data_IF_459043369124
#
_entry.id   IF_459043369124
#
_cell.length_a   1.000
_cell.length_b   1.000
_cell.length_c   1.000
_cell.angle_alpha   90.00
_cell.angle_beta   90.00
_cell.angle_gamma   90.00
#
_symmetry.space_group_name_H-M   'P 1'
#
loop_
_entity.id
_entity.type
_entity.pdbx_description
1 polymer ?
#
# COMPACT_ATOMS: atom_id res chain seq x y z
N UNK A 1 -22.15 2.73 45.67
CA UNK A 1 -21.09 3.20 44.73
C UNK A 1 -19.95 2.26 44.78
N UNK A 2 -20.05 1.41 43.45
CA UNK A 2 -19.05 0.06 43.22
C UNK A 2 -17.95 0.68 42.31
N UNK A 3 -16.93 0.16 43.51
CA UNK A 3 -15.57 0.50 42.94
C UNK A 3 -14.74 -0.32 42.05
N UNK A 4 -15.63 -0.77 40.89
CA UNK A 4 -15.57 -1.90 39.64
C UNK A 4 -15.01 -1.67 38.38
N UNK A 5 -13.93 0.23 38.65
CA UNK A 5 -13.76 0.03 37.44
C UNK A 5 -12.16 0.61 36.93
N UNK A 6 -11.48 0.16 37.79
CA UNK A 6 -9.99 0.07 38.21
C UNK A 6 -9.25 -0.86 37.89
N UNK A 7 -9.55 -1.88 37.21
CA UNK A 7 -8.75 -3.22 36.92
C UNK A 7 -9.03 -3.71 35.37
N UNK A 8 -9.12 -2.83 34.75
CA UNK A 8 -8.69 -3.26 33.17
C UNK A 8 -7.23 -2.71 33.20
N UNK A 9 -6.22 -3.85 33.03
CA UNK A 9 -4.98 -3.24 32.72
C UNK A 9 -5.02 -2.81 30.85
N UNK A 10 -4.32 -1.73 30.85
CA UNK A 10 -4.48 -1.24 29.86
C UNK A 10 -3.73 -1.52 28.23
N UNK A 11 -4.64 -1.96 27.62
CA UNK A 11 -4.24 -3.07 26.30
C UNK A 11 -3.11 -2.52 26.67
N UNK A 12 -2.11 -3.65 25.45
CA UNK A 12 -0.68 -3.34 25.22
C UNK A 12 -0.38 -2.41 24.29
N UNK A 13 0.15 -1.34 24.22
CA UNK A 13 0.51 -1.19 23.00
C UNK A 13 1.91 -1.82 22.17
N UNK A 14 0.87 -2.17 20.75
CA UNK A 14 1.96 -2.82 20.38
C UNK A 14 3.02 -1.64 20.14
N UNK A 15 4.62 -2.50 19.71
CA UNK A 15 5.71 -1.64 19.07
C UNK A 15 5.12 -1.07 17.19
N UNK A 16 5.67 -0.72 17.02
CA UNK A 16 5.92 0.39 15.40
C UNK A 16 5.86 -2.03 14.59
N UNK A 17 7.10 -2.41 14.80
CA UNK A 17 7.05 -3.83 14.03
C UNK A 17 6.30 -4.47 14.00
N UNK A 18 5.36 -4.70 15.52
CA UNK A 18 4.81 -5.27 16.07
C UNK A 18 2.91 -5.07 14.50
N UNK A 19 3.23 -3.58 14.70
CA UNK A 19 1.94 -3.44 13.96
C UNK A 19 2.12 -3.28 12.37
N UNK A 20 2.85 -2.83 12.31
CA UNK A 20 3.93 -3.57 10.68
C UNK A 20 4.02 -4.92 10.33
N UNK A 21 3.78 -5.65 11.06
CA UNK A 21 3.70 -7.04 11.07
C UNK A 21 2.30 -7.54 11.24
N UNK A 22 1.54 -7.20 12.02
CA UNK A 22 -0.13 -7.31 11.89
C UNK A 22 -0.78 -6.42 10.67
N UNK A 23 -0.03 -5.62 9.92
CA UNK A 23 -0.60 -4.95 8.87
C UNK A 23 -0.44 -5.99 7.64
N UNK A 24 1.11 -6.35 7.36
CA UNK A 24 1.21 -7.14 6.74
C UNK A 24 0.63 -8.26 6.28
N UNK A 25 0.63 -9.34 7.51
CA UNK A 25 -0.62 -10.69 7.79
C UNK A 25 -2.13 -9.81 7.48
N UNK A 26 -2.66 -8.94 7.70
CA UNK A 26 -3.86 -8.53 7.64
C UNK A 26 -3.86 -8.47 5.77
N UNK A 27 -2.97 -7.64 5.25
CA UNK A 27 -3.02 -7.23 3.90
C UNK A 27 -2.75 -8.29 2.91
N UNK A 28 -1.80 -9.42 3.40
CA UNK A 28 -1.62 -10.72 2.88
C UNK A 28 -3.30 -11.58 3.12
N UNK A 29 -3.79 -11.95 3.82
CA UNK A 29 -4.49 -12.69 3.75
C UNK A 29 -6.11 -12.11 3.43
N UNK A 30 -6.23 -10.40 3.18
CA UNK A 30 -7.41 -10.30 2.88
C UNK A 30 -7.40 -9.97 1.64
N UNK A 31 -5.93 -9.47 1.10
CA UNK A 31 -5.57 -9.80 -0.87
C UNK A 31 -6.03 -11.18 -1.58
N UNK A 32 -5.42 -12.05 -0.63
CA UNK A 32 -5.48 -13.73 -0.87
C UNK A 32 -7.33 -13.66 -1.01
N UNK A 33 -7.77 -13.75 -0.19
CA UNK A 33 -9.51 -13.86 0.13
C UNK A 33 -10.14 -12.87 -0.97
N UNK A 34 -9.44 -11.70 -1.29
CA UNK A 34 -10.15 -11.17 -2.40
C UNK A 34 -10.03 -11.58 -3.94
N UNK A 35 -8.91 -12.20 -4.13
CA UNK A 35 -8.64 -12.92 -5.38
C UNK A 35 -9.90 -13.52 -6.18
N UNK A 36 -10.12 -12.97 -7.54
CA UNK A 36 -11.23 -13.81 -8.45
C UNK A 36 -10.27 -15.44 -8.45
N UNK A 37 -11.53 -15.90 -8.93
CA UNK A 37 -10.31 -17.65 -9.36
C UNK A 37 -9.95 -17.68 -10.62
N UNK A 38 -8.45 -18.02 -10.39
CA UNK A 38 -7.73 -18.07 -11.30
C UNK A 38 -6.95 -16.50 -11.57
N UNK A 39 -6.82 -16.26 -10.76
CA UNK A 39 -6.19 -14.73 -10.78
C UNK A 39 -4.54 -14.71 -10.08
N UNK A 40 -3.94 -14.85 -10.61
CA UNK A 40 -2.72 -14.79 -9.51
C UNK A 40 -2.25 -13.49 -8.88
N UNK A 41 -2.01 -13.79 -7.83
CA UNK A 41 -1.48 -12.40 -6.85
C UNK A 41 -0.19 -11.83 -7.74
N UNK A 42 -0.34 -10.60 -7.17
CA UNK A 42 1.06 -9.62 -7.42
C UNK A 42 2.26 -10.17 -6.94
N UNK A 43 3.59 -9.96 -7.39
CA UNK A 43 4.61 -10.88 -7.07
C UNK A 43 5.30 -9.86 -5.97
N UNK A 44 4.51 -8.70 -5.11
CA UNK A 44 4.64 -7.96 -4.17
C UNK A 44 4.36 -8.38 -2.98
N UNK A 45 3.02 -9.52 -3.50
CA UNK A 45 2.32 -10.20 -2.19
C UNK A 45 3.61 -11.33 -1.50
N UNK A 46 4.35 -11.78 -2.65
CA UNK A 46 5.25 -12.98 -2.32
C UNK A 46 6.64 -11.81 -1.42
N UNK A 47 6.70 -11.05 -2.25
CA UNK A 47 8.10 -10.32 -1.29
C UNK A 47 7.39 -9.87 -0.06
N UNK A 48 6.46 -9.50 0.31
CA UNK A 48 5.78 -9.05 1.68
C UNK A 48 5.58 -10.85 2.59
N UNK A 49 5.45 -11.63 2.16
CA UNK A 49 5.63 -12.81 2.77
C UNK A 49 6.76 -12.92 3.07
N UNK A 50 7.82 -13.29 2.02
CA UNK A 50 9.09 -13.28 2.60
C UNK A 50 9.78 -12.52 3.46
N UNK A 51 9.50 -11.25 3.55
CA UNK A 51 10.38 -10.00 4.62
C UNK A 51 9.56 -10.12 6.09
N UNK A 52 8.13 -11.07 5.99
CA UNK A 52 7.24 -10.96 7.06
C UNK A 52 8.23 -12.12 7.87
N UNK A 53 7.64 -13.52 7.10
CA UNK A 53 8.48 -14.74 7.59
C UNK A 53 9.95 -14.56 8.07
N UNK A 54 10.84 -13.78 7.43
CA UNK A 54 11.99 -13.56 7.45
C UNK A 54 12.48 -12.32 8.88
N UNK A 55 11.28 -11.79 9.83
CA UNK A 55 11.22 -11.27 10.50
C UNK A 55 11.64 -9.77 10.42
N UNK A 56 12.11 -9.36 9.49
CA UNK A 56 12.57 -7.98 8.41
C UNK A 56 12.61 -7.00 9.67
N UNK A 57 13.44 -5.98 9.26
CA UNK A 57 13.45 -4.61 10.27
C UNK A 57 11.87 -4.25 9.78
N UNK A 58 11.37 -2.65 10.78
CA UNK A 58 10.35 -2.08 10.36
C UNK A 58 10.50 -0.97 8.79
N UNK A 59 11.62 -0.72 8.56
CA UNK A 59 11.79 -0.52 7.26
C UNK A 59 11.62 -1.10 5.79
N UNK A 60 11.69 -2.24 6.11
CA UNK A 60 11.34 -3.37 5.00
C UNK A 60 10.38 -3.73 4.70
N UNK A 61 9.44 -3.72 6.10
CA UNK A 61 8.21 -4.11 6.11
C UNK A 61 7.18 -3.28 5.50
N UNK A 62 7.57 -2.18 6.05
CA UNK A 62 6.74 -0.50 5.05
C UNK A 62 7.21 -0.53 4.09
N UNK A 63 8.22 -0.54 3.32
CA UNK A 63 8.42 -0.85 2.02
C UNK A 63 7.59 -1.68 1.34
N UNK A 64 7.58 -2.86 1.59
CA UNK A 64 6.96 -4.30 1.09
C UNK A 64 5.29 -3.60 0.97
N UNK A 65 4.73 -3.25 2.25
CA UNK A 65 3.33 -2.86 1.95
C UNK A 65 3.31 -2.21 0.97
N UNK A 66 3.79 -0.80 1.28
CA UNK A 66 3.63 0.21 0.42
C UNK A 66 3.84 -0.11 -1.16
N UNK A 67 4.58 -1.10 -1.82
CA UNK A 67 4.75 -1.85 -2.68
C UNK A 67 3.43 -2.76 -3.32
N UNK A 68 3.29 -3.17 -2.00
CA UNK A 68 1.74 -4.05 -2.65
C UNK A 68 0.73 -3.55 -2.34
N UNK A 69 0.66 -2.29 -1.82
CA UNK A 69 -0.66 -1.31 -2.12
C UNK A 69 -0.51 -0.48 -3.13
N UNK A 70 0.91 -0.28 -3.64
CA UNK A 70 0.58 0.58 -5.25
C UNK A 70 0.36 -0.46 -6.36
N UNK A 71 0.45 -1.56 -6.03
CA UNK A 71 0.43 -2.66 -7.05
C UNK A 71 -0.69 -3.30 -7.05
N UNK A 72 -1.68 -3.32 -6.10
CA UNK A 72 -3.30 -3.66 -6.12
C UNK A 72 -3.85 -2.49 -6.36
N UNK A 73 -3.67 -1.45 -6.17
CA UNK A 73 -4.44 -0.17 -6.81
C UNK A 73 -3.83 -0.06 -7.93
N UNK A 74 -3.17 -0.58 -8.60
CA UNK A 74 -2.66 0.32 -9.93
C UNK A 74 -3.29 -1.03 -11.24
N UNK A 75 -3.10 -2.55 -10.58
CA UNK A 75 -3.11 -3.81 -11.25
C UNK A 75 -4.20 -4.09 -11.28
N UNK A 76 -5.42 -4.37 -10.07
CA UNK A 76 -6.10 -4.89 -10.27
C UNK A 76 -7.55 -3.67 -9.45
N UNK A 77 -8.71 -4.26 -10.23
CA UNK A 77 -9.92 -3.36 -9.93
C UNK A 77 -11.15 -4.48 -9.09
N UNK A 78 -11.43 -3.74 -8.48
CA UNK A 78 -12.32 -4.55 -7.30
C UNK A 78 -13.98 -4.56 -8.02
N UNK A 79 -14.29 -5.80 -8.18
CA UNK A 79 -15.78 -6.09 -8.50
C UNK A 79 -16.58 -5.21 -7.56
N UNK A 80 -17.41 -4.37 -8.02
CA UNK A 80 -18.40 -3.86 -6.96
C UNK A 80 -19.05 -4.83 -6.50
N UNK A 81 -19.81 -5.75 -6.98
CA UNK A 81 -21.03 -6.87 -6.48
C UNK A 81 -20.50 -8.01 -5.67
N UNK A 82 -19.36 -8.37 -5.65
CA UNK A 82 -18.49 -9.37 -4.89
C UNK A 82 -17.35 -9.10 -3.85
N UNK A 83 -16.86 -7.89 -4.29
CA UNK A 83 -15.18 -7.05 -3.67
C UNK A 83 -14.33 -7.95 -4.46
N UNK A 84 -14.42 -8.99 -5.10
CA UNK A 84 -12.92 -9.72 -5.45
C UNK A 84 -12.36 -8.93 -6.80
N UNK A 85 -11.11 -8.92 -6.70
CA UNK A 85 -9.85 -8.64 -7.47
C UNK A 85 -10.04 -9.31 -8.35
N UNK A 86 -10.10 -8.08 -9.96
CA UNK A 86 -9.64 -9.20 -11.18
C UNK A 86 -8.26 -8.05 -11.63
N UNK A 87 -7.36 -8.59 -12.90
CA UNK A 87 -6.27 -7.77 -13.20
C UNK A 87 -7.48 -6.20 -14.44
N UNK A 88 -6.63 -5.61 -13.94
CA UNK A 88 -7.41 -3.92 -14.64
C UNK A 88 -7.15 -4.12 -15.84
N UNK A 89 -8.22 -3.62 -16.58
CA UNK A 89 -8.04 -3.32 -18.19
C UNK A 89 -7.94 -1.82 -18.36
N UNK A 90 -7.91 -1.33 -17.36
CA UNK A 90 -7.96 0.45 -17.65
C UNK A 90 -6.20 0.10 -18.20
N UNK A 91 -6.25 1.05 -18.97
CA UNK A 91 -4.98 1.89 -19.58
C UNK A 91 -4.83 3.29 -19.09
N UNK A 92 -4.03 3.10 -17.73
CA UNK A 92 -3.61 4.09 -17.10
C UNK A 92 -3.34 5.38 -17.94
N UNK A 93 -2.15 5.26 -18.59
CA UNK A 93 -2.03 6.39 -19.10
C UNK A 93 -2.80 7.16 -20.06
N UNK A 94 -3.55 6.25 -21.05
CA UNK A 94 -5.12 7.13 -21.50
C UNK A 94 -5.87 8.13 -20.95
N UNK A 95 -5.65 7.79 -19.71
CA UNK A 95 -7.26 7.73 -18.74
C UNK A 95 -6.93 8.53 -17.42
N UNK A 96 -5.61 9.89 -17.37
CA UNK A 96 -5.31 10.41 -16.47
C UNK A 96 -5.79 11.67 -16.42
N UNK A 97 -6.79 11.92 -17.19
CA UNK A 97 -7.77 13.37 -16.59
C UNK A 97 -9.16 12.57 -15.96
N UNK A 98 -9.21 11.35 -15.59
CA UNK A 98 -10.38 10.22 -14.91
C UNK A 98 -9.50 10.91 -13.52
N UNK A 99 -10.78 11.69 -12.31
CA UNK A 99 -10.75 12.08 -11.47
C UNK A 99 -10.43 11.05 -10.42
N UNK A 100 -10.93 9.96 -10.53
CA UNK A 100 -10.57 8.88 -9.67
C UNK A 100 -9.26 8.24 -10.12
N UNK A 101 -8.40 8.45 -11.09
CA UNK A 101 -7.23 7.86 -11.21
C UNK A 101 -6.55 8.66 -11.14
N UNK A 102 -6.38 10.24 -10.46
CA UNK A 102 -5.92 11.03 -10.05
C UNK A 102 -6.25 11.06 -8.81
N UNK A 103 -6.83 10.64 -8.18
CA UNK A 103 -7.35 10.42 -6.77
C UNK A 103 -6.25 9.16 -6.21
N UNK A 104 -6.16 8.01 -7.01
CA UNK A 104 -5.81 6.74 -6.47
C UNK A 104 -4.19 7.17 -6.37
N UNK A 105 -3.81 7.93 -7.56
CA UNK A 105 -2.45 8.17 -7.75
C UNK A 105 -1.73 9.38 -6.32
N UNK A 106 -2.62 10.79 -6.16
CA UNK A 106 -2.62 11.33 -5.40
C UNK A 106 -2.35 10.26 -3.64
N UNK A 107 -3.43 9.61 -3.57
CA UNK A 107 -3.76 8.88 -2.17
C UNK A 107 -2.10 7.82 -2.10
N UNK A 108 -1.80 7.46 -3.55
CA UNK A 108 -0.18 6.44 -3.43
C UNK A 108 0.94 7.26 -2.71
N UNK A 109 1.01 8.30 -3.84
CA UNK A 109 2.35 9.23 -3.10
C UNK A 109 1.88 9.93 -2.31
N UNK A 110 1.01 10.09 -1.46
CA UNK A 110 0.68 10.85 0.11
C UNK A 110 1.17 10.12 1.07
N UNK A 111 0.43 8.46 0.82
CA UNK A 111 1.29 7.31 1.69
C UNK A 111 2.68 7.43 1.42
N UNK A 112 3.33 7.17 0.75
CA UNK A 112 4.94 7.21 0.37
C UNK A 112 5.69 8.93 1.40
N UNK A 113 4.99 9.54 0.90
CA UNK A 113 5.28 10.87 2.15
C UNK A 113 5.18 10.49 3.47
N UNK A 114 3.89 9.79 3.87
CA UNK A 114 3.83 9.84 5.29
C UNK A 114 4.56 8.50 5.51
N UNK A 115 5.18 7.83 4.96
CA UNK A 115 6.31 6.90 5.57
C UNK A 115 6.98 7.53 5.88
N UNK A 116 8.14 8.41 4.80
CA UNK A 116 8.98 9.40 4.97
C UNK A 116 9.32 10.20 6.05
N UNK A 117 8.21 10.52 5.99
CA UNK A 117 7.20 11.50 7.72
C UNK A 117 7.66 10.48 8.85
N UNK A 118 7.15 9.81 9.09
CA UNK A 118 7.69 8.72 10.32
C UNK A 118 8.95 7.82 10.32
N UNK A 119 9.84 8.48 9.12
CA UNK A 119 10.82 7.52 9.23
C UNK A 119 10.70 5.96 9.01
N UNK A 120 9.90 5.66 8.56
CA UNK A 120 9.80 4.40 7.88
C UNK A 120 10.22 4.23 6.45
N UNK A 121 10.20 4.83 5.93
CA UNK A 121 11.03 4.58 4.25
C UNK A 121 12.11 5.33 4.54
N UNK A 122 13.61 5.50 3.81
CA UNK A 122 14.14 6.46 3.35
C UNK A 122 13.97 7.39 1.67
N UNK A 123 14.38 8.53 2.35
CA UNK A 123 13.83 9.05 1.09
C UNK A 123 14.00 8.91 0.25
N UNK A 124 15.06 8.49 0.05
CA UNK A 124 15.93 8.01 -1.91
C UNK A 124 15.09 6.66 -2.05
N UNK A 125 14.56 5.49 -1.15
CA UNK A 125 14.46 4.41 -1.52
C UNK A 125 12.45 4.99 -1.44
N UNK A 126 12.12 6.03 -1.03
CA UNK A 126 10.73 5.65 -1.54
C UNK A 126 10.78 6.99 -2.95
N UNK A 127 11.61 7.54 -2.99
CA UNK A 127 11.77 8.39 -4.55
C UNK A 127 11.59 7.15 -5.51
N UNK A 128 12.50 5.84 -5.62
CA UNK A 128 12.80 5.32 -6.44
C UNK A 128 11.33 4.31 -6.72
N UNK A 129 11.32 3.80 -5.57
CA UNK A 129 9.34 3.56 -5.62
C UNK A 129 8.68 4.11 -6.54
N UNK A 130 8.56 5.50 -6.05
CA UNK A 130 7.33 5.98 -6.79
C UNK A 130 7.89 6.58 -7.95
N UNK A 131 9.11 6.41 -8.50
CA UNK A 131 9.22 6.67 -10.07
C UNK A 131 9.06 5.58 -10.69
N UNK A 132 9.39 4.38 -10.03
CA UNK A 132 9.29 3.05 -11.05
C UNK A 132 7.87 2.76 -11.01
N UNK A 133 7.20 2.59 -10.08
CA UNK A 133 5.96 2.13 -9.44
C UNK A 133 4.61 3.01 -10.05
N UNK A 134 4.87 4.81 -9.83
CA UNK A 134 4.05 5.42 -10.16
C UNK A 134 3.76 6.20 -11.61
N UNK A 135 5.54 6.94 -11.30
CA UNK A 135 5.37 8.26 -12.39
C UNK A 135 5.37 7.40 -13.84
N UNK A 136 6.21 6.46 -14.04
CA UNK A 136 6.86 5.51 -15.28
C UNK A 136 5.08 5.10 -16.01
N UNK A 137 4.43 5.03 -15.38
CA UNK A 137 2.97 4.36 -15.75
C UNK A 137 2.07 5.61 -16.30
N UNK A 138 2.77 6.75 -15.47
CA UNK A 138 1.84 8.43 -16.49
C UNK A 138 2.72 8.68 -17.70
N UNK A 139 3.66 8.35 -17.97
CA UNK A 139 4.41 8.27 -18.51
C UNK A 139 4.88 9.95 -18.76
N UNK A 140 4.78 10.49 -17.44
CA UNK A 140 5.08 12.23 -17.10
C UNK A 140 6.59 11.95 -16.77
N UNK A 141 7.42 13.40 -16.66
CA UNK A 141 8.58 13.43 -15.72
C UNK A 141 8.37 13.55 -14.29
N UNK A 142 9.04 13.73 -13.40
CA UNK A 142 8.95 13.73 -12.38
C UNK A 142 8.46 15.07 -11.72
N UNK A 143 8.80 16.54 -12.06
CA UNK A 143 8.18 17.72 -11.67
C UNK A 143 6.88 17.73 -12.95
N UNK A 144 6.54 16.93 -14.22
CA UNK A 144 4.97 16.60 -14.15
C UNK A 144 4.07 16.19 -13.73
N UNK A 145 4.90 14.88 -12.98
CA UNK A 145 3.96 14.30 -12.36
C UNK A 145 3.43 15.01 -11.23
N UNK A 146 4.21 15.84 -10.23
CA UNK A 146 4.06 16.50 -9.35
C UNK A 146 3.24 17.64 -9.10
N UNK A 147 3.08 18.23 -10.75
CA UNK A 147 2.39 19.53 -11.21
C UNK A 147 0.68 18.99 -11.31
N UNK A 148 0.83 17.74 -12.38
CA UNK A 148 -0.45 17.09 -12.05
C UNK A 148 -1.25 17.00 -10.88
N UNK A 149 -0.43 16.22 -9.67
CA UNK A 149 -0.95 15.80 -8.91
C UNK A 149 -1.44 17.13 -7.76
N UNK A 150 -0.41 18.08 -8.31
CA UNK A 150 -1.08 19.39 -7.69
C UNK A 150 0.14 19.79 -6.67
N UNK A 151 1.19 19.38 -6.10
CA UNK A 151 2.25 20.00 -5.60
C UNK A 151 3.33 20.77 -6.22
#
# INVERSE_FOLDING_TARGET
MSDFGSAMPDKPELSMKEKLMESATTFIVDLEARLADGVDPPPEMEALKAARDADSDEKTLALRIYELMIEQGMTYDIDAENGKLSPTQFDIKNNLDIPEVKAEFAHLYQYGMQLIARDLIDVDVAKECVKTRLIERTGKTPEEFDAWLGY
#
